data_IF_826231190239
#
_entry.id   IF_826231190239
#
_cell.length_a   1.000
_cell.length_b   1.000
_cell.length_c   1.000
_cell.angle_alpha   90.00
_cell.angle_beta   90.00
_cell.angle_gamma   90.00
#
_symmetry.space_group_name_H-M   'P 1'
#
loop_
_entity.id
_entity.type
_entity.pdbx_description
1 polymer ?
#
# COMPACT_ATOMS: atom_id res chain seq x y z
N UNK A 1 30.98 -6.55 -7.13
CA UNK A 1 29.95 -6.50 -7.44
C UNK A 1 27.96 -6.69 -6.60
N UNK A 2 27.75 -5.53 -5.86
CA UNK A 2 26.49 -5.90 -5.39
C UNK A 2 25.40 -5.85 -6.75
N UNK A 3 24.64 -6.27 -7.04
CA UNK A 3 23.72 -6.20 -8.04
C UNK A 3 22.37 -5.76 -7.03
N UNK A 4 22.44 -4.24 -6.21
CA UNK A 4 20.99 -4.01 -5.55
C UNK A 4 20.40 -3.30 -6.13
N UNK A 5 19.02 -4.18 -6.88
CA UNK A 5 17.96 -3.26 -7.87
C UNK A 5 17.14 -2.88 -6.80
N UNK A 6 16.93 -1.40 -6.80
CA UNK A 6 16.09 -0.72 -6.13
C UNK A 6 14.48 -1.41 -7.16
N UNK A 7 13.97 -2.19 -6.66
CA UNK A 7 13.05 -2.62 -7.18
C UNK A 7 11.39 -1.69 -6.65
N UNK A 8 10.92 -0.86 -7.36
CA UNK A 8 10.50 0.51 -7.11
C UNK A 8 9.37 0.16 -6.40
N UNK A 9 8.98 0.44 -4.90
CA UNK A 9 7.73 1.09 -4.46
C UNK A 9 6.65 2.20 -5.06
N UNK A 10 6.17 1.35 -6.36
CA UNK A 10 5.23 2.09 -6.66
C UNK A 10 3.53 2.04 -5.57
N UNK A 11 3.27 3.44 -5.11
CA UNK A 11 2.24 3.58 -4.19
C UNK A 11 0.80 2.66 -4.99
N UNK A 12 1.01 2.24 -3.71
CA UNK A 12 0.46 0.85 -3.93
C UNK A 12 -1.17 1.46 -2.97
N UNK A 13 -1.54 2.34 -2.83
CA UNK A 13 -2.23 3.03 -2.27
C UNK A 13 -3.25 3.59 -3.64
N UNK A 14 -2.87 4.24 -5.16
CA UNK A 14 -3.70 4.32 -6.44
C UNK A 14 -4.61 3.18 -7.21
N UNK A 15 -4.02 2.15 -7.29
CA UNK A 15 -4.59 1.36 -7.89
C UNK A 15 -4.45 -0.25 -6.95
N UNK A 16 -4.76 -0.48 -6.08
CA UNK A 16 -4.89 -1.83 -5.13
C UNK A 16 -6.08 -2.51 -5.80
N UNK A 17 -6.19 -3.39 -6.41
CA UNK A 17 -7.49 -4.12 -6.23
C UNK A 17 -7.54 -4.82 -5.53
N UNK A 18 -8.88 -5.03 -5.37
CA UNK A 18 -9.28 -5.83 -3.96
C UNK A 18 -10.56 -6.93 -4.40
N UNK A 19 -10.40 -7.83 -3.93
CA UNK A 19 -11.11 -9.01 -3.64
C UNK A 19 -11.46 -9.61 -5.36
N UNK A 20 -12.67 -9.65 -5.83
CA UNK A 20 -13.25 -9.88 -7.25
C UNK A 20 -11.95 -9.13 -8.52
N UNK A 21 -11.43 -8.17 -8.28
CA UNK A 21 -10.83 -7.51 -9.09
C UNK A 21 -9.62 -8.73 -9.18
N UNK A 22 -9.11 -9.24 -8.21
CA UNK A 22 -7.73 -9.99 -8.79
C UNK A 22 -8.18 -11.15 -9.78
N UNK A 23 -7.51 -11.20 -10.73
CA UNK A 23 -7.60 -12.35 -11.85
C UNK A 23 -6.66 -13.32 -11.88
N UNK A 24 -5.98 -13.53 -10.73
CA UNK A 24 -4.73 -14.41 -10.53
C UNK A 24 -5.54 -15.62 -10.09
N UNK A 25 -4.84 -16.89 -10.66
CA UNK A 25 -5.67 -18.34 -9.98
C UNK A 25 -4.52 -18.41 -8.44
N UNK A 26 -3.26 -18.20 -8.36
CA UNK A 26 -2.42 -18.39 -7.90
C UNK A 26 -2.34 -16.91 -7.28
N UNK A 27 -2.14 -16.79 -5.63
CA UNK A 27 -1.64 -15.46 -5.17
C UNK A 27 -1.14 -15.86 -4.32
N UNK A 28 0.01 -14.95 -3.75
CA UNK A 28 0.59 -14.96 -2.64
C UNK A 28 0.31 -14.20 -1.30
N UNK A 29 -0.42 -14.99 -1.03
CA UNK A 29 -0.88 -14.02 0.91
C UNK A 29 -0.15 -13.56 1.36
N UNK A 30 -0.56 -12.69 2.25
CA UNK A 30 0.36 -12.21 3.77
C UNK A 30 -0.77 -11.48 4.47
N UNK A 31 -1.08 -12.60 6.02
CA UNK A 31 -1.96 -12.01 6.66
C UNK A 31 -2.08 -10.47 7.26
N UNK A 32 -2.87 -10.29 7.88
CA UNK A 32 -2.56 -8.99 8.90
C UNK A 32 -1.58 -8.21 10.01
N UNK A 33 -0.94 -9.58 10.20
CA UNK A 33 0.06 -9.74 11.38
C UNK A 33 1.41 -9.34 10.67
N UNK A 34 1.32 -9.50 9.14
CA UNK A 34 2.50 -9.82 8.51
C UNK A 34 3.26 -11.04 8.11
N UNK A 35 2.14 -11.91 8.58
CA UNK A 35 2.70 -12.91 8.50
C UNK A 35 2.41 -13.78 7.10
N UNK A 36 3.89 -14.60 6.20
CA UNK A 36 3.72 -14.84 4.70
C UNK A 36 2.48 -16.11 5.04
N UNK A 37 1.41 -16.13 4.48
CA UNK A 37 0.81 -18.09 4.21
C UNK A 37 1.17 -18.34 2.83
N UNK A 38 2.32 -17.50 2.22
CA UNK A 38 2.65 -18.39 1.02
C UNK A 38 1.70 -18.38 -0.06
N UNK A 39 1.69 -19.47 -1.09
CA UNK A 39 1.20 -19.35 -2.63
C UNK A 39 -0.20 -19.77 -1.89
N UNK A 40 -1.42 -19.07 -2.11
CA UNK A 40 -2.70 -19.96 -1.82
C UNK A 40 -3.10 -19.92 -3.47
N UNK A 41 -4.62 -20.37 -3.41
CA UNK A 41 -5.49 -20.31 -4.15
C UNK A 41 -6.16 -19.08 -4.01
N UNK A 42 -6.78 -18.27 -5.14
CA UNK A 42 -7.56 -17.16 -4.61
C UNK A 42 -8.79 -17.54 -3.41
N UNK A 43 -9.40 -18.54 -3.85
CA UNK A 43 -10.43 -19.21 -2.73
C UNK A 43 -10.35 -19.04 -1.61
N UNK A 44 -9.17 -19.69 -1.33
CA UNK A 44 -8.60 -19.56 0.08
C UNK A 44 -8.36 -18.74 0.55
N UNK A 45 -7.60 -17.33 -0.43
CA UNK A 45 -7.28 -16.08 0.26
C UNK A 45 -8.39 -15.26 0.54
N UNK A 46 -9.20 -15.50 -0.26
CA UNK A 46 -10.67 -14.70 0.34
C UNK A 46 -11.51 -15.42 1.60
N UNK A 47 -11.11 -16.87 1.08
CA UNK A 47 -12.12 -17.61 2.63
C UNK A 47 -11.70 -17.25 4.09
N UNK A 48 -10.11 -16.88 4.06
CA UNK A 48 -8.92 -16.33 5.27
C UNK A 48 -9.38 -14.54 5.01
N UNK A 49 -9.28 -14.20 4.26
CA UNK A 49 -10.10 -12.99 4.56
C UNK A 49 -11.33 -12.74 5.27
N UNK A 50 -12.16 -13.65 4.53
CA UNK A 50 -13.28 -13.65 5.01
C UNK A 50 -13.86 -13.84 6.77
N UNK A 51 -12.81 -14.91 6.81
CA UNK A 51 -12.81 -15.61 8.68
C UNK A 51 -12.07 -14.79 9.55
N UNK A 52 -11.35 -14.43 9.10
CA UNK A 52 -10.86 -12.85 9.83
C UNK A 52 -11.81 -11.37 9.93
N UNK A 53 -12.68 -11.54 9.44
CA UNK A 53 -13.90 -9.94 8.77
C UNK A 53 -12.82 -9.04 8.11
N UNK A 54 -11.69 -9.20 6.91
CA UNK A 54 -10.79 -8.27 6.48
C UNK A 54 -11.08 -8.25 4.93
N UNK A 55 -10.42 -7.57 4.47
CA UNK A 55 -10.41 -7.57 2.43
C UNK A 55 -9.40 -7.89 2.55
N UNK A 56 -9.33 -8.83 1.14
CA UNK A 56 -8.10 -9.23 0.39
C UNK A 56 -7.22 -7.97 -0.53
N UNK A 57 -6.82 -7.52 -0.31
CA UNK A 57 -5.74 -6.49 -1.27
C UNK A 57 -4.80 -6.34 -1.84
N UNK A 58 -4.99 -6.65 -3.10
CA UNK A 58 -3.92 -6.81 -4.26
C UNK A 58 -2.54 -6.08 -3.88
N UNK A 59 -1.93 -6.09 -3.35
CA UNK A 59 -0.69 -4.72 -3.37
C UNK A 59 0.27 -4.85 -4.75
N UNK A 60 0.26 -6.23 -5.12
CA UNK A 60 1.36 -6.03 -6.32
C UNK A 60 1.10 -7.02 -7.00
N UNK A 61 0.27 -6.36 -8.39
CA UNK A 61 0.09 -7.52 -9.63
C UNK A 61 1.25 -7.86 -10.37
N UNK A 62 2.45 -7.38 -10.40
CA UNK A 62 3.50 -7.08 -11.13
C UNK A 62 4.31 -8.37 -10.98
N UNK A 63 4.20 -8.88 -9.73
CA UNK A 63 4.85 -10.24 -9.26
C UNK A 63 4.23 -11.57 -9.80
N UNK A 64 4.41 -12.73 -10.35
CA UNK A 64 3.83 -13.62 -10.39
C UNK A 64 4.71 -15.04 -9.67
N UNK A 65 3.86 -14.87 -8.82
CA UNK A 65 2.35 -14.76 -8.24
C UNK A 65 2.02 -13.88 -7.88
N UNK A 66 1.05 -12.74 -8.03
CA UNK A 66 0.79 -11.57 -7.57
C UNK A 66 0.69 -11.56 -6.16
N UNK A 67 0.73 -10.41 -5.38
CA UNK A 67 0.95 -10.40 -3.55
C UNK A 67 -0.36 -9.58 -3.61
N UNK A 68 -0.81 -10.13 -2.35
CA UNK A 68 -1.96 -9.78 -2.15
C UNK A 68 -2.25 -10.22 -0.78
N UNK A 69 -2.78 -9.11 0.21
CA UNK A 69 -2.44 -8.82 2.18
C UNK A 69 -3.95 -8.66 2.10
N UNK A 70 -3.71 -8.89 3.28
CA UNK A 70 -5.13 -9.36 4.14
C UNK A 70 -5.44 -7.72 5.14
N UNK A 71 -6.17 -6.69 4.98
CA UNK A 71 -6.44 -5.41 5.22
C UNK A 71 -7.67 -5.00 5.07
N UNK A 72 -8.12 -3.93 6.10
CA UNK A 72 -9.73 -3.81 5.44
C UNK A 72 -9.07 -2.48 4.54
N UNK A 73 -9.22 -2.88 3.20
CA UNK A 73 -9.59 -1.41 2.33
C UNK A 73 -10.46 -0.25 2.80
N UNK A 74 -11.30 -0.46 3.35
CA UNK A 74 -12.24 0.20 3.78
C UNK A 74 -11.66 1.61 4.84
N UNK A 75 -11.44 1.20 6.10
CA UNK A 75 -10.90 1.95 7.15
C UNK A 75 -8.75 2.48 6.41
N UNK A 76 -8.58 1.70 5.46
CA UNK A 76 -7.34 2.67 4.91
C UNK A 76 -7.62 3.73 4.10
N UNK A 77 -8.40 3.39 3.29
CA UNK A 77 -8.84 4.51 2.14
C UNK A 77 -9.42 6.10 2.92
N UNK A 78 -10.31 5.59 4.10
CA UNK A 78 -10.99 6.75 4.75
C UNK A 78 -10.13 7.59 5.85
N UNK A 79 -9.10 6.67 6.47
CA UNK A 79 -7.78 6.95 7.15
C UNK A 79 -6.78 7.55 6.02
N UNK A 80 -6.39 7.01 5.28
CA UNK A 80 -5.37 7.62 4.16
C UNK A 80 -5.90 8.85 3.27
N UNK A 81 -7.41 8.67 3.16
CA UNK A 81 -8.26 10.44 2.69
C UNK A 81 -7.77 11.46 3.85
N UNK A 82 -8.51 11.22 5.11
CA UNK A 82 -8.18 12.43 6.34
C UNK A 82 -7.01 12.60 6.32
N UNK A 83 -6.07 11.71 6.73
CA UNK A 83 -4.23 12.03 6.79
C UNK A 83 -3.46 12.98 5.66
N UNK A 84 -3.93 12.97 4.75
CA UNK A 84 -3.83 12.84 3.00
C UNK A 84 -4.28 14.43 2.88
N UNK A 85 -6.07 15.26 3.64
CA UNK A 85 -6.40 16.02 3.57
C UNK A 85 -5.61 16.97 4.73
N UNK A 86 -5.03 16.47 6.45
CA UNK A 86 -4.33 16.83 6.95
C UNK A 86 -2.78 17.19 6.56
N UNK A 87 -2.50 16.14 6.07
CA UNK A 87 -0.77 16.16 5.34
C UNK A 87 -0.69 17.43 3.79
N UNK A 88 -1.38 17.62 3.13
CA UNK A 88 -1.92 18.50 2.15
C UNK A 88 -2.27 20.10 2.98
N UNK A 89 -2.81 20.06 3.87
CA UNK A 89 -2.88 21.53 4.39
C UNK A 89 -1.31 21.48 5.46
N UNK A 90 -0.76 20.32 5.61
CA UNK A 90 0.62 20.33 6.39
C UNK A 90 1.59 21.26 5.43
N UNK A 91 1.49 20.47 4.27
CA UNK A 91 2.22 20.16 3.74
C UNK A 91 2.83 21.71 2.60
N UNK A 92 1.51 22.41 2.25
CA UNK A 92 1.30 24.17 1.92
C UNK A 92 1.79 24.75 2.44
N UNK A 93 2.35 24.96 3.78
CA UNK A 93 3.12 26.00 4.30
C UNK A 93 4.64 26.27 4.40
N UNK A 94 5.25 25.08 4.32
CA UNK A 94 6.39 24.95 4.16
C UNK A 94 7.03 25.93 3.20
N UNK A 95 6.80 26.53 2.54
CA UNK A 95 7.30 27.30 1.02
C UNK A 95 7.89 28.57 1.90
N UNK A 96 9.19 27.79 1.69
CA UNK A 96 10.73 28.70 2.63
C UNK A 96 10.45 29.95 2.30
N UNK A 97 10.31 31.19 3.27
CA UNK A 97 10.60 32.17 3.38
C UNK A 97 11.88 32.30 3.72
N UNK A 98 12.72 31.89 2.66
CA UNK A 98 14.50 31.85 3.15
C UNK A 98 14.53 33.57 3.00
N UNK A 99 14.71 34.08 4.27
CA UNK A 99 15.44 35.27 4.63
C UNK A 99 16.68 35.89 3.85
N UNK A 100 16.53 36.82 3.02
CA UNK A 100 17.93 37.58 2.30
C UNK A 100 17.96 38.38 3.31
N UNK A 101 18.76 38.26 4.53
CA UNK A 101 19.16 39.10 5.02
C UNK A 101 20.72 39.35 4.59
N UNK A 102 20.79 40.79 4.28
CA UNK A 102 22.61 40.88 3.75
C UNK A 102 23.02 41.70 5.40
N UNK A 103 23.71 41.33 5.77
CA UNK A 103 24.97 41.89 6.23
C UNK A 103 25.50 43.45 5.57
N UNK A 104 24.90 44.57 6.11
CA UNK A 104 26.14 45.42 5.84
C UNK A 104 27.26 45.52 6.98
N UNK A 105 28.57 45.40 6.64
CA UNK A 105 29.44 46.08 6.78
C UNK A 105 30.52 45.50 6.81
#
# INVERSE_FOLDING_TARGET
MPVGTPAGGRNIARDARTNRRIRAKEVRVVGPNAEQLGILSIEQALSRAQEEGLDLVEVSPLSKPPVCKIMDYGKFKYEAKKKAAETKKNQTVVKLKEIKLRPKT
#
